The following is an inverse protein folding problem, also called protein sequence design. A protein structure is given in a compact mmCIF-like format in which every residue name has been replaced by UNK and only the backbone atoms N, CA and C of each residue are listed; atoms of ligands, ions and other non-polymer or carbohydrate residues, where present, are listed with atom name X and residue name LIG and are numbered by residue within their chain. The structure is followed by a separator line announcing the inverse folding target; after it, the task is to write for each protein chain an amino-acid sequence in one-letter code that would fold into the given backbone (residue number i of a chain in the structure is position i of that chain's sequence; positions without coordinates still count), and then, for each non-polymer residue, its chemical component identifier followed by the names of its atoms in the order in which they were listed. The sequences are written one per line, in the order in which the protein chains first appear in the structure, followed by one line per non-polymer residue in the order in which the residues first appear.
data_IF_080549297471
#
_entry.id   IF_080549297471
#
_cell.length_a   1.000
_cell.length_b   1.000
_cell.length_c   1.000
_cell.angle_alpha   90.00
_cell.angle_beta   90.00
_cell.angle_gamma   90.00
#
_symmetry.space_group_name_H-M   'P 1'
#
loop_
_entity.id
_entity.type
_entity.pdbx_description
1 polymer ?
#
# COMPACT_ATOMS: atom_id res chain seq x y z
N UNK A 1 1.13 -9.93 53.36
CA UNK A 1 -0.20 -9.05 54.09
C UNK A 1 -0.32 -7.85 52.90
N UNK A 2 -1.54 -8.05 52.27
CA UNK A 2 -2.93 -8.31 52.02
C UNK A 2 -3.56 -8.67 50.97
N UNK A 3 -3.75 -9.59 50.15
CA UNK A 3 -4.92 -10.34 50.06
C UNK A 3 -5.68 -9.53 49.68
N UNK A 4 -6.43 -9.83 48.34
CA UNK A 4 -7.96 -9.66 47.77
C UNK A 4 -7.69 -8.78 46.32
N UNK A 5 -8.32 -9.21 45.43
CA UNK A 5 -9.16 -10.40 44.71
C UNK A 5 -10.60 -9.90 44.39
N UNK A 6 -11.19 -9.67 43.24
CA UNK A 6 -12.52 -9.90 42.76
C UNK A 6 -12.66 -10.53 41.58
N UNK A 7 -13.45 -11.28 41.89
CA UNK A 7 -13.87 -12.32 41.16
C UNK A 7 -15.42 -11.86 40.25
N UNK A 8 -15.43 -12.26 38.64
CA UNK A 8 -17.14 -12.82 38.22
C UNK A 8 -17.84 -11.47 38.27
N UNK A 9 -18.47 -11.61 36.77
CA UNK A 9 -19.59 -12.14 36.11
C UNK A 9 -19.98 -11.39 34.54
N UNK A 10 -19.53 -11.98 33.44
CA UNK A 10 -20.15 -12.92 32.99
C UNK A 10 -22.01 -13.13 32.78
N UNK A 11 -22.63 -12.10 32.21
CA UNK A 11 -23.64 -12.27 31.59
C UNK A 11 -23.35 -12.99 30.21
N UNK A 12 -23.98 -13.78 29.40
CA UNK A 12 -24.17 -14.35 28.02
C UNK A 12 -25.44 -14.32 27.98
N UNK A 13 -26.33 -13.63 27.70
CA UNK A 13 -27.88 -13.70 26.98
C UNK A 13 -27.18 -14.70 25.81
N UNK A 14 -27.92 -15.66 25.31
CA UNK A 14 -28.02 -15.92 24.11
C UNK A 14 -29.64 -16.02 23.94
N UNK A 15 -30.08 -15.67 22.74
CA UNK A 15 -31.37 -15.70 22.35
C UNK A 15 -30.87 -16.08 20.54
N UNK A 16 -31.25 -16.86 19.65
CA UNK A 16 -31.29 -17.48 18.59
C UNK A 16 -33.66 -16.75 18.33
N UNK A 17 -33.10 -15.75 17.47
CA UNK A 17 -33.99 -15.44 16.61
C UNK A 17 -34.12 -15.21 15.42
N UNK A 18 -34.29 -16.11 14.04
CA UNK A 18 -34.21 -16.04 12.80
C UNK A 18 -35.50 -14.89 12.29
N UNK A 19 -35.55 -14.15 11.96
CA UNK A 19 -37.11 -13.19 11.29
C UNK A 19 -35.88 -12.33 9.90
N UNK A 20 -36.43 -13.12 8.60
CA UNK A 20 -36.47 -12.38 7.74
C UNK A 20 -37.11 -11.17 7.38
N UNK A 21 -36.40 -10.06 7.54
CA UNK A 21 -37.39 -8.72 7.83
C UNK A 21 -37.22 -8.08 6.38
N UNK A 22 -37.20 -8.46 5.40
CA UNK A 22 -37.00 -7.41 3.77
C UNK A 22 -37.98 -6.14 4.02
N UNK A 23 -36.89 -5.08 4.68
CA UNK A 23 -37.50 -3.82 4.83
C UNK A 23 -37.28 -3.39 3.12
N UNK A 24 -38.29 -3.34 2.16
CA UNK A 24 -38.25 -2.42 1.11
C UNK A 24 -38.15 -0.98 1.02
N UNK A 25 -37.15 -0.28 0.90
CA UNK A 25 -36.11 0.74 0.97
C UNK A 25 -37.09 1.32 -0.34
N UNK A 26 -38.49 2.29 -0.08
CA UNK A 26 -38.73 2.46 -1.69
C UNK A 26 -37.70 3.70 -2.09
N UNK A 27 -37.42 3.17 -3.52
CA UNK A 27 -36.39 3.82 -4.24
C UNK A 27 -37.05 5.36 -4.44
N UNK A 28 -36.37 6.24 -3.77
CA UNK A 28 -36.58 7.61 -4.66
C UNK A 28 -35.43 7.60 -5.06
N UNK A 29 -35.00 7.51 -6.10
CA UNK A 29 -34.15 8.38 -7.22
C UNK A 29 -34.24 9.40 -7.25
N UNK A 30 -33.52 10.25 -6.52
CA UNK A 30 -33.19 11.67 -6.45
C UNK A 30 -32.14 12.23 -7.35
N UNK A 31 -32.25 11.97 -8.63
CA UNK A 31 -31.43 12.37 -9.55
C UNK A 31 -30.46 13.45 -8.92
N UNK A 32 -29.01 13.34 -8.44
CA UNK A 32 -27.89 14.07 -7.73
C UNK A 32 -27.44 14.68 -9.47
N UNK A 33 -27.73 16.28 -9.30
CA UNK A 33 -26.52 17.02 -10.20
C UNK A 33 -25.40 16.16 -10.32
N UNK A 34 -24.82 15.82 -11.18
CA UNK A 34 -23.52 15.14 -11.96
C UNK A 34 -22.61 16.51 -11.25
N UNK A 35 -22.14 17.04 -10.64
CA UNK A 35 -21.22 18.00 -10.73
C UNK A 35 -20.28 18.08 -11.11
N UNK A 36 -19.81 17.65 -13.07
CA UNK A 36 -18.88 17.19 -13.02
C UNK A 36 -17.73 18.73 -13.28
N UNK A 37 -17.15 19.08 -12.24
CA UNK A 37 -16.01 19.77 -11.68
C UNK A 37 -14.67 19.21 -11.95
N UNK A 38 -14.57 19.10 -13.68
CA UNK A 38 -13.19 19.46 -14.40
C UNK A 38 -13.12 20.82 -14.05
N UNK A 39 -12.54 21.37 -13.47
CA UNK A 39 -11.47 22.50 -13.43
C UNK A 39 -10.15 22.02 -14.08
N UNK A 40 -10.51 22.15 -15.19
CA UNK A 40 -8.87 22.52 -15.61
C UNK A 40 -8.07 23.18 -15.95
N UNK A 41 -7.62 23.47 -14.71
CA UNK A 41 -6.43 24.38 -14.51
C UNK A 41 -5.66 23.89 -15.70
N UNK A 42 -5.27 24.47 -17.07
CA UNK A 42 -4.70 24.61 -18.11
C UNK A 42 -3.63 25.11 -17.98
N UNK A 43 -2.68 24.55 -16.60
CA UNK A 43 -1.08 24.51 -17.26
C UNK A 43 -0.32 23.33 -16.95
N UNK A 44 0.51 23.12 -18.42
CA UNK A 44 0.61 21.63 -18.79
C UNK A 44 1.28 20.74 -17.66
N UNK A 45 0.53 20.20 -16.72
CA UNK A 45 0.82 18.97 -15.65
C UNK A 45 1.39 17.69 -16.82
N UNK A 46 2.47 17.43 -16.78
CA UNK A 46 2.75 16.01 -17.01
C UNK A 46 2.09 14.96 -16.06
N UNK A 47 1.28 13.97 -17.45
CA UNK A 47 0.58 13.37 -16.41
C UNK A 47 1.57 12.08 -16.56
N UNK A 48 1.54 11.06 -15.20
CA UNK A 48 2.05 10.38 -15.04
C UNK A 48 1.80 9.30 -15.83
N UNK A 49 0.94 8.96 -16.39
CA UNK A 49 0.93 7.00 -17.24
C UNK A 49 1.45 7.29 -18.42
N UNK A 50 1.38 8.48 -19.10
CA UNK A 50 2.22 9.22 -20.55
C UNK A 50 3.35 8.54 -20.18
N UNK A 51 4.14 9.32 -18.79
CA UNK A 51 5.52 8.49 -18.75
C UNK A 51 6.31 7.17 -18.65
N UNK A 52 4.76 6.49 -18.10
CA UNK A 52 4.98 4.89 -18.02
C UNK A 52 5.40 4.62 -19.30
N UNK A 53 4.44 4.63 -20.23
CA UNK A 53 4.52 4.42 -21.45
C UNK A 53 6.29 5.08 -22.28
N UNK A 54 6.47 5.60 -22.30
CA UNK A 54 7.94 6.32 -22.72
C UNK A 54 9.22 5.21 -22.46
N UNK A 55 10.14 5.32 -23.51
CA UNK A 55 11.26 4.50 -23.24
C UNK A 55 12.41 5.42 -22.21
N UNK A 56 13.43 4.48 -21.90
CA UNK A 56 14.07 5.21 -20.61
C UNK A 56 15.12 6.24 -21.31
N UNK A 57 15.35 6.18 -22.27
CA UNK A 57 16.30 7.08 -22.94
C UNK A 57 15.28 8.54 -23.11
N UNK A 58 14.40 8.47 -23.54
CA UNK A 58 13.31 9.56 -23.35
C UNK A 58 13.19 10.35 -22.29
N UNK A 59 12.90 9.25 -21.22
CA UNK A 59 12.51 10.23 -20.01
C UNK A 59 13.97 10.63 -19.23
N UNK A 60 15.54 10.12 -19.60
CA UNK A 60 16.58 10.73 -19.27
C UNK A 60 16.42 12.45 -20.29
N UNK A 61 16.05 12.53 -21.63
CA UNK A 61 16.69 14.02 -22.05
C UNK A 61 15.30 14.73 -21.85
N UNK A 62 13.96 14.06 -21.74
CA UNK A 62 13.23 14.79 -20.86
C UNK A 62 13.85 15.50 -19.27
N UNK A 63 14.61 14.33 -18.71
CA UNK A 63 15.10 14.87 -17.24
C UNK A 63 15.50 16.64 -17.48
N UNK A 64 17.32 16.58 -18.45
CA UNK A 64 18.11 16.72 -18.93
C UNK A 64 17.21 18.39 -18.90
N UNK A 65 16.47 18.61 -20.05
CA UNK A 65 15.50 19.43 -20.56
C UNK A 65 14.94 20.42 -18.90
N UNK A 66 14.22 19.76 -18.53
CA UNK A 66 13.30 20.12 -17.05
C UNK A 66 14.71 20.76 -15.94
N UNK A 67 15.71 19.88 -16.05
CA UNK A 67 16.92 20.54 -15.29
C UNK A 67 17.51 22.26 -15.44
N UNK A 68 17.72 22.20 -16.64
CA UNK A 68 17.80 23.35 -17.21
C UNK A 68 16.87 24.69 -17.57
N UNK A 69 15.44 24.16 -17.72
CA UNK A 69 14.20 25.50 -17.42
C UNK A 69 15.06 25.72 -15.92
N UNK A 70 14.61 24.42 -14.64
CA UNK A 70 14.90 24.53 -13.80
C UNK A 70 16.60 25.67 -12.99
N UNK A 71 17.32 25.74 -13.93
CA UNK A 71 18.44 26.66 -13.49
C UNK A 71 18.30 27.84 -14.18
N UNK A 72 17.76 28.20 -15.15
CA UNK A 72 17.11 29.30 -16.08
C UNK A 72 16.06 30.38 -15.01
N UNK A 73 15.08 29.04 -14.44
CA UNK A 73 14.02 29.70 -13.31
C UNK A 73 14.45 30.38 -11.99
N UNK A 74 16.03 29.26 -11.81
CA UNK A 74 16.21 29.90 -10.85
C UNK A 74 17.24 31.36 -10.73
N UNK A 75 18.01 31.48 -11.66
CA UNK A 75 18.81 33.02 -12.35
C UNK A 75 17.52 33.95 -12.13
N UNK A 76 16.33 33.84 -12.77
CA UNK A 76 15.45 34.68 -13.10
C UNK A 76 14.72 34.81 -11.61
N UNK A 77 14.36 34.11 -10.87
CA UNK A 77 14.25 34.42 -9.35
C UNK A 77 15.10 35.38 -8.40
N UNK A 78 16.25 35.18 -8.32
CA UNK A 78 17.11 36.17 -8.02
C UNK A 78 17.26 37.65 -8.89
N UNK A 79 17.08 37.80 -9.79
CA UNK A 79 17.00 38.82 -10.73
C UNK A 79 15.58 39.54 -10.62
N UNK A 80 14.54 39.20 -9.22
CA UNK A 80 13.60 39.84 -9.71
C UNK A 80 12.10 39.69 -10.98
N UNK A 81 12.64 38.53 -11.56
CA UNK A 81 11.89 38.06 -12.57
C UNK A 81 9.87 37.80 -12.11
N UNK A 82 9.90 38.15 -13.37
CA UNK A 82 8.06 38.21 -13.47
C UNK A 82 7.71 36.88 -13.00
N UNK A 83 6.26 37.07 -11.94
CA UNK A 83 5.60 36.42 -11.09
C UNK A 83 5.28 35.05 -11.49
N UNK A 84 4.75 35.03 -13.48
CA UNK A 84 4.66 33.88 -13.58
C UNK A 84 5.87 32.75 -14.24
N UNK A 85 7.09 33.58 -14.11
CA UNK A 85 8.11 32.52 -14.11
C UNK A 85 8.30 32.13 -12.81
N UNK A 86 7.69 32.93 -11.46
CA UNK A 86 8.32 32.35 -10.12
C UNK A 86 7.34 31.02 -10.01
N UNK A 87 6.20 31.23 -10.26
CA UNK A 87 5.10 30.13 -10.29
C UNK A 87 5.25 28.92 -11.05
N UNK A 88 5.91 28.67 -12.03
CA UNK A 88 6.59 27.68 -12.88
C UNK A 88 7.90 26.92 -12.03
N UNK A 89 8.34 27.57 -11.24
CA UNK A 89 9.15 27.13 -10.36
C UNK A 89 8.50 26.03 -9.50
N UNK A 90 7.93 25.16 -9.53
CA UNK A 90 7.03 24.74 -8.10
C UNK A 90 6.59 23.49 -9.27
N UNK A 91 5.98 23.74 -9.82
CA UNK A 91 5.77 23.11 -11.66
C UNK A 91 6.88 22.26 -11.95
N UNK A 92 7.95 22.61 -12.37
CA UNK A 92 8.94 22.30 -12.61
C UNK A 92 9.68 21.28 -11.59
N UNK A 93 9.63 21.17 -10.50
CA UNK A 93 10.56 20.21 -9.27
C UNK A 93 9.45 19.55 -9.13
N UNK A 94 8.00 19.70 -9.15
CA UNK A 94 7.20 18.21 -9.42
C UNK A 94 7.20 17.44 -10.42
N UNK A 95 7.28 18.16 -11.71
CA UNK A 95 7.90 17.36 -12.98
C UNK A 95 8.94 16.62 -12.71
N UNK A 96 10.05 16.84 -12.31
CA UNK A 96 11.36 16.35 -11.98
C UNK A 96 11.22 15.23 -11.10
N UNK A 97 10.29 15.78 -10.07
CA UNK A 97 10.54 14.43 -8.99
C UNK A 97 9.26 13.17 -9.47
N UNK A 98 8.63 13.34 -10.43
CA UNK A 98 7.76 12.30 -11.48
C UNK A 98 8.37 11.72 -11.92
N UNK A 99 9.39 12.54 -12.80
CA UNK A 99 10.03 11.60 -13.91
C UNK A 99 10.94 10.72 -13.40
N UNK A 100 11.68 11.73 -12.45
CA UNK A 100 13.09 10.48 -11.22
C UNK A 100 11.83 9.16 -10.69
N UNK A 101 10.88 9.56 -10.13
CA UNK A 101 9.86 8.22 -9.68
C UNK A 101 9.49 7.27 -10.84
N UNK A 102 9.25 7.43 -11.80
CA UNK A 102 9.23 6.68 -12.85
C UNK A 102 10.51 5.63 -13.04
N UNK A 103 11.67 6.34 -13.27
CA UNK A 103 13.00 5.86 -13.87
C UNK A 103 13.11 4.96 -12.76
N UNK A 104 12.96 5.35 -11.40
CA UNK A 104 13.31 4.28 -10.36
C UNK A 104 11.94 2.76 -10.08
N UNK A 105 10.76 3.50 -10.51
CA UNK A 105 10.09 2.31 -10.26
C UNK A 105 10.38 1.16 -11.81
N UNK A 106 10.36 2.04 -13.07
CA UNK A 106 11.15 0.43 -14.46
C UNK A 106 12.47 -0.29 -13.18
N UNK A 107 13.52 0.54 -12.88
CA UNK A 107 14.52 0.14 -12.56
C UNK A 107 14.43 -1.39 -11.76
N UNK A 108 13.66 -0.68 -10.26
CA UNK A 108 13.21 -1.64 -9.25
C UNK A 108 12.86 -2.81 -9.39
N UNK A 109 12.29 -2.41 -10.66
CA UNK A 109 10.63 -3.83 -11.22
C UNK A 109 11.70 -4.43 -12.17
N UNK A 110 12.45 -4.35 -12.82
CA UNK A 110 13.50 -4.60 -13.77
C UNK A 110 14.51 -6.17 -12.99
N UNK A 111 15.41 -4.75 -11.78
CA UNK A 111 16.07 -5.76 -10.81
C UNK A 111 14.89 -7.27 -9.80
N UNK A 112 13.88 -6.79 -9.95
CA UNK A 112 12.89 -7.57 -9.39
C UNK A 112 12.78 -8.82 -10.09
N UNK A 113 12.47 -8.48 -11.22
CA UNK A 113 12.20 -9.64 -12.28
C UNK A 113 13.56 -10.26 -12.49
N UNK A 114 14.75 -9.99 -12.51
CA UNK A 114 16.31 -10.61 -12.59
C UNK A 114 16.56 -11.54 -11.10
N UNK A 115 16.12 -11.07 -10.22
CA UNK A 115 16.07 -11.71 -9.24
C UNK A 115 15.22 -12.44 -8.01
N UNK A 116 13.93 -12.82 -9.00
CA UNK A 116 12.94 -13.45 -8.63
C UNK A 116 13.15 -14.65 -8.09
N UNK A 117 13.81 -15.38 -9.16
CA UNK A 117 14.02 -17.07 -8.40
C UNK A 117 15.77 -17.08 -7.80
N UNK A 118 16.33 -16.26 -7.38
CA UNK A 118 17.23 -16.18 -6.79
C UNK A 118 16.92 -16.51 -4.74
N UNK A 119 18.06 -16.71 -4.32
CA UNK A 119 18.24 -17.48 -2.72
C UNK A 119 18.65 -16.07 -2.54
N UNK A 120 19.63 -15.36 -2.64
CA UNK A 120 20.25 -14.00 -1.91
C UNK A 120 19.52 -12.87 -2.34
N UNK A 121 18.71 -12.26 -2.09
CA UNK A 121 18.52 -11.27 -2.71
C UNK A 121 19.09 -10.17 -2.01
N UNK A 122 19.47 -8.73 -2.77
CA UNK A 122 20.45 -7.37 -2.10
C UNK A 122 19.31 -6.80 -1.47
N UNK A 123 19.61 -5.93 -0.11
CA UNK A 123 19.37 -5.34 1.12
C UNK A 123 18.29 -4.52 0.68
N UNK A 124 17.60 -3.99 -0.64
CA UNK A 124 16.76 -2.68 -1.35
C UNK A 124 15.31 -3.64 -1.36
N UNK A 125 16.07 -5.04 -2.00
CA UNK A 125 14.44 -5.54 -2.85
C UNK A 125 13.88 -6.91 -1.02
N UNK A 126 14.39 -6.81 -0.21
CA UNK A 126 13.83 -7.53 1.17
C UNK A 126 12.68 -6.80 1.49
N UNK A 127 12.00 -7.84 1.83
CA UNK A 127 10.38 -7.54 2.54
C UNK A 127 10.90 -6.63 3.52
N UNK A 128 10.90 -5.03 3.59
CA UNK A 128 10.66 -4.77 4.98
C UNK A 128 9.42 -4.78 6.14
N UNK A 129 10.02 -6.01 7.18
CA UNK A 129 9.29 -6.25 8.15
C UNK A 129 10.33 -5.83 9.42
N UNK A 130 9.28 -6.05 10.69
CA UNK A 130 10.39 -5.59 11.71
C UNK A 130 11.33 -7.32 12.12
N UNK A 131 12.21 -6.45 12.99
CA UNK A 131 13.59 -7.83 13.14
C UNK A 131 13.01 -8.81 13.72
N UNK A 132 12.16 -9.01 14.98
CA UNK A 132 11.38 -9.99 15.20
C UNK A 132 10.81 -10.32 14.12
N UNK A 133 9.64 -9.86 13.53
CA UNK A 133 9.39 -10.92 12.10
C UNK A 133 10.18 -11.68 11.39
N UNK A 134 11.58 -11.41 11.43
CA UNK A 134 12.52 -11.37 10.26
C UNK A 134 13.24 -12.63 10.71
N UNK A 135 13.24 -12.88 11.94
CA UNK A 135 13.70 -13.68 12.84
C UNK A 135 13.22 -14.80 13.50
N UNK A 136 11.75 -14.83 14.04
CA UNK A 136 11.34 -15.48 14.21
C UNK A 136 10.90 -17.01 13.41
N UNK A 137 10.53 -18.58 13.69
CA UNK A 137 10.35 -19.05 13.00
C UNK A 137 9.06 -19.24 11.68
N UNK A 138 9.38 -19.91 10.78
CA UNK A 138 8.54 -20.11 9.48
C UNK A 138 7.45 -20.81 10.07
N UNK A 139 6.11 -20.25 9.73
CA UNK A 139 5.29 -21.36 9.92
C UNK A 139 5.31 -22.81 9.49
N UNK A 140 5.78 -22.91 8.35
CA UNK A 140 6.36 -24.58 8.30
C UNK A 140 7.02 -25.07 9.23
N UNK A 141 8.06 -24.47 9.92
CA UNK A 141 9.29 -24.57 10.91
C UNK A 141 8.13 -24.87 12.18
N UNK A 142 7.47 -24.05 12.15
CA UNK A 142 6.64 -24.34 13.61
C UNK A 142 5.58 -25.15 13.90
N UNK A 143 4.85 -25.66 12.26
CA UNK A 143 4.06 -27.15 12.29
C UNK A 143 4.83 -28.25 12.00
N UNK A 144 6.26 -27.95 11.78
CA UNK A 144 6.99 -29.35 11.77
C UNK A 144 6.44 -30.05 13.29
N UNK A 145 5.61 -31.53 12.95
CA UNK A 145 5.58 -32.32 14.18
C UNK A 145 6.14 -33.16 13.30
N UNK A 146 6.78 -34.03 14.87
CA UNK A 146 7.93 -35.50 15.62
C UNK A 146 6.57 -36.49 14.44
N UNK A 147 7.06 -37.34 13.85
CA UNK A 147 6.35 -38.42 13.65
C UNK A 147 5.45 -39.47 14.49
N UNK A 148 6.20 -39.32 16.14
CA UNK A 148 4.87 -39.69 17.00
C UNK A 148 4.03 -38.83 17.33
N UNK A 149 4.03 -37.80 17.30
CA UNK A 149 3.07 -36.54 17.68
C UNK A 149 1.91 -36.76 17.02
N UNK A 150 2.29 -37.04 15.10
CA UNK A 150 1.95 -37.15 13.80
C UNK A 150 0.83 -37.98 14.16
N UNK A 151 1.00 -39.66 14.46
CA UNK A 151 0.63 -40.93 15.22
C UNK A 151 -0.46 -40.45 16.29
N UNK A 152 0.00 -39.72 17.14
CA UNK A 152 -0.70 -39.98 18.32
C UNK A 152 -1.83 -38.63 18.00
N UNK A 153 -1.31 -37.76 17.21
CA UNK A 153 -2.96 -37.03 16.74
C UNK A 153 -3.80 -37.89 16.08
N UNK A 154 -3.61 -38.42 15.11
CA UNK A 154 -4.25 -39.34 14.15
C UNK A 154 -5.30 -40.21 15.12
N UNK A 155 -4.78 -41.20 15.68
CA UNK A 155 -5.19 -42.29 16.80
C UNK A 155 -6.30 -41.16 17.96
N UNK A 156 -5.35 -40.16 18.35
CA UNK A 156 -6.43 -39.57 19.21
C UNK A 156 -6.90 -38.29 19.34
N UNK A 157 -7.77 -38.17 18.49
CA UNK A 157 -8.56 -36.92 17.62
C UNK A 157 -9.42 -36.22 18.74
N UNK A 158 -9.36 -35.18 19.13
CA UNK A 158 -9.91 -34.40 20.05
C UNK A 158 -11.69 -34.22 19.73
N UNK A 159 -12.43 -34.50 19.95
CA UNK A 159 -13.41 -34.96 19.63
C UNK A 159 -14.64 -34.33 20.32
N UNK A 160 -15.26 -33.39 19.79
CA UNK A 160 -16.18 -32.67 20.07
C UNK A 160 -17.47 -33.12 20.84
N UNK A 161 -18.11 -33.60 21.77
CA UNK A 161 -18.78 -33.72 22.36
C UNK A 161 -19.50 -32.72 23.85
N UNK A 162 -20.91 -33.58 23.99
CA UNK A 162 -22.10 -32.38 24.66
C UNK A 162 -22.07 -33.14 25.96
N UNK A 163 -22.47 -32.89 26.87
CA UNK A 163 -23.02 -33.41 28.22
C UNK A 163 -24.68 -33.20 28.20
N UNK A 164 -25.20 -34.01 28.34
CA UNK A 164 -26.76 -33.78 28.82
C UNK A 164 -27.05 -33.60 30.10
N UNK A 165 -27.52 -31.74 30.62
CA UNK A 165 -28.18 -32.09 32.11
C UNK A 165 -29.22 -32.54 32.27
#
# INVERSE_FOLDING_TARGET
MRLLGRLRNRVKLFCSESFDGFVSYSKEEVAAPQFNTTRKLTMARIKVHELRERSKTDLQNQLQEFKAELALLRVAKVTGGAPNKLSKIKVVRKSIAQVLTVISQKQKLALREAYKSKKFLPLDLRPKKTRAIRRRLTKHQASLKTEREKKKEMYFPLRKYAIKV
#
